data_IF_948991216804
#
_entry.id   IF_948991216804
#
_cell.length_a   1.000
_cell.length_b   1.000
_cell.length_c   1.000
_cell.angle_alpha   90.00
_cell.angle_beta   90.00
_cell.angle_gamma   90.00
#
_symmetry.space_group_name_H-M   'P 1'
#
loop_
_entity.id
_entity.type
_entity.pdbx_description
1 polymer ?
#
# COMPACT_ATOMS: atom_id res chain seq x y z
N UNK A 1 -4.74 10.41 2.00
CA UNK A 1 -5.24 9.54 2.40
C UNK A 1 -6.23 10.10 3.49
N UNK A 2 -5.71 10.40 4.70
CA UNK A 2 -6.70 11.06 5.81
C UNK A 2 -7.28 12.21 5.14
N UNK A 3 -7.28 12.91 3.90
CA UNK A 3 -7.95 13.82 3.98
C UNK A 3 -9.49 13.61 2.82
N UNK A 4 -9.74 12.48 2.60
CA UNK A 4 -10.71 11.49 2.56
C UNK A 4 -11.34 10.47 3.11
N UNK A 5 -10.95 10.50 4.25
CA UNK A 5 -11.48 9.26 5.32
C UNK A 5 -11.77 10.20 6.54
N UNK A 6 -12.80 10.00 7.04
CA UNK A 6 -13.33 11.03 8.59
C UNK A 6 -12.97 10.27 9.71
N UNK A 7 -12.17 9.14 9.69
CA UNK A 7 -11.70 8.65 10.92
C UNK A 7 -10.26 8.58 10.77
N UNK A 8 -9.32 8.92 11.53
CA UNK A 8 -7.98 8.82 11.69
C UNK A 8 -7.43 7.58 11.41
N UNK A 9 -6.45 7.33 10.21
CA UNK A 9 -6.06 5.98 9.71
C UNK A 9 -4.70 5.88 11.03
N UNK A 10 -4.32 4.64 11.23
CA UNK A 10 -3.56 4.36 11.65
C UNK A 10 -2.43 3.14 10.83
N UNK A 11 -1.38 4.06 10.55
CA UNK A 11 -0.44 3.55 9.16
C UNK A 11 0.47 1.87 9.66
N UNK A 12 0.45 1.41 9.18
CA UNK A 12 1.69 0.41 9.32
C UNK A 12 2.92 0.61 8.34
N UNK A 13 4.13 1.13 9.07
CA UNK A 13 5.30 1.30 7.91
C UNK A 13 6.06 0.61 8.46
N UNK A 14 7.14 0.20 7.22
CA UNK A 14 8.26 -0.88 7.39
C UNK A 14 9.57 0.05 8.57
N UNK A 15 10.37 -1.49 9.32
CA UNK A 15 10.68 -0.65 10.78
C UNK A 15 11.41 0.52 9.89
N UNK A 16 12.59 -0.05 9.03
CA UNK A 16 13.67 0.89 8.70
C UNK A 16 13.12 1.97 8.39
N UNK A 17 11.63 2.47 8.12
CA UNK A 17 11.27 3.67 7.74
C UNK A 17 10.76 4.35 8.94
N UNK A 18 10.40 3.91 9.98
CA UNK A 18 9.90 4.29 11.14
C UNK A 18 11.20 4.94 11.93
N UNK A 19 12.21 4.40 11.41
CA UNK A 19 13.64 4.56 12.55
C UNK A 19 14.50 5.80 11.78
N UNK A 20 13.81 6.14 10.68
CA UNK A 20 14.56 6.77 9.68
C UNK A 20 14.43 8.36 10.93
N UNK A 21 15.61 9.12 11.45
CA UNK A 21 15.91 10.04 12.09
C UNK A 21 14.80 11.34 12.10
N UNK A 22 14.45 11.78 10.80
CA UNK A 22 13.91 12.66 10.68
C UNK A 22 12.34 12.42 10.54
N UNK A 23 11.88 11.12 10.43
CA UNK A 23 11.00 10.87 10.23
C UNK A 23 9.85 10.29 11.41
N UNK A 24 10.64 9.48 12.55
CA UNK A 24 10.36 9.22 13.65
C UNK A 24 9.41 9.81 14.37
N UNK A 25 9.16 11.16 14.48
CA UNK A 25 8.69 12.34 15.90
C UNK A 25 7.43 11.76 14.72
N UNK A 26 7.48 12.48 13.36
CA UNK A 26 6.32 12.22 12.50
C UNK A 26 5.42 11.14 13.15
N UNK A 27 6.52 9.73 12.48
CA UNK A 27 5.41 9.11 12.52
C UNK A 27 4.59 8.45 13.51
N UNK A 28 5.71 8.75 14.86
CA UNK A 28 5.21 8.83 16.62
C UNK A 28 3.86 9.10 16.34
N UNK A 29 3.91 10.77 16.09
CA UNK A 29 2.42 11.46 16.28
C UNK A 29 1.46 11.52 15.65
N UNK A 30 1.55 10.72 14.34
CA UNK A 30 0.57 10.19 13.82
C UNK A 30 0.01 8.55 14.18
N UNK A 31 0.55 7.97 15.21
CA UNK A 31 -0.25 6.86 15.81
C UNK A 31 0.52 5.63 14.97
N UNK A 32 1.53 6.02 14.14
CA UNK A 32 2.22 4.52 12.89
C UNK A 32 2.40 3.40 13.93
N UNK A 33 2.19 2.29 12.73
CA UNK A 33 2.45 1.29 13.49
C UNK A 33 3.84 0.83 13.09
N UNK A 34 5.13 0.54 13.71
CA UNK A 34 6.54 -0.07 13.35
C UNK A 34 6.33 -1.54 12.65
N UNK A 35 6.48 -2.32 11.25
CA UNK A 35 6.26 -3.60 11.17
C UNK A 35 7.92 -3.34 10.46
N UNK A 36 8.13 -4.95 10.94
CA UNK A 36 9.09 -6.15 9.98
C UNK A 36 8.77 -6.54 9.02
N UNK A 37 9.18 -6.60 7.75
CA UNK A 37 8.53 -6.66 7.06
C UNK A 37 9.31 -8.15 6.42
N UNK A 38 8.59 -9.24 6.01
CA UNK A 38 8.81 -10.70 6.03
C UNK A 38 9.25 -11.73 6.93
N UNK A 39 8.71 -11.38 8.21
CA UNK A 39 8.77 -11.80 9.32
C UNK A 39 7.48 -11.63 10.08
N UNK A 40 7.25 -12.77 11.15
CA UNK A 40 6.31 -12.49 11.99
C UNK A 40 6.87 -11.21 12.75
N UNK A 41 6.08 -10.31 13.36
CA UNK A 41 6.34 -9.49 13.92
C UNK A 41 4.78 -9.52 15.37
N UNK A 42 5.63 -9.94 16.55
CA UNK A 42 4.73 -10.13 17.51
C UNK A 42 4.18 -8.36 18.11
N UNK A 43 5.53 -7.83 18.07
CA UNK A 43 4.79 -6.23 18.55
C UNK A 43 4.04 -5.60 17.84
N UNK A 44 4.50 -5.51 16.36
CA UNK A 44 3.39 -5.15 15.30
C UNK A 44 1.72 -5.88 15.41
N UNK A 45 1.73 -7.35 15.71
CA UNK A 45 0.50 -8.06 15.70
C UNK A 45 -0.26 -7.25 17.39
N UNK A 46 0.38 -7.50 18.37
CA UNK A 46 0.00 -6.80 19.91
C UNK A 46 -0.89 -5.33 19.32
N UNK A 47 -0.05 -4.47 18.47
CA UNK A 47 -0.41 -3.07 18.54
C UNK A 47 -1.52 -2.94 17.55
N UNK A 48 -1.91 -4.27 16.91
CA UNK A 48 -3.38 -4.19 15.60
C UNK A 48 -4.42 -4.46 16.57
N UNK A 49 -3.83 -5.57 17.28
CA UNK A 49 -5.02 -6.08 18.57
C UNK A 49 -5.72 -4.59 19.08
N UNK A 50 -4.88 -4.51 19.69
CA UNK A 50 -5.66 -3.00 20.81
C UNK A 50 -6.03 -2.13 20.26
N UNK A 51 -5.90 -2.04 18.71
CA UNK A 51 -5.81 -0.56 18.05
C UNK A 51 -7.95 -1.40 17.28
N UNK A 52 -7.50 -2.55 17.03
CA UNK A 52 -8.78 -3.28 16.54
C UNK A 52 -10.39 -3.03 17.79
N UNK A 53 -9.93 -3.78 18.93
CA UNK A 53 -10.44 -3.35 20.14
C UNK A 53 -11.15 -1.85 20.47
N UNK A 54 -10.38 -1.01 20.17
CA UNK A 54 -10.49 0.68 20.06
C UNK A 54 -11.33 0.93 18.92
N UNK A 55 -11.81 0.01 18.21
CA UNK A 55 -12.61 0.31 17.01
C UNK A 55 -11.87 1.12 15.90
N UNK A 56 -10.29 1.21 15.70
CA UNK A 56 -9.88 2.10 14.98
C UNK A 56 -9.07 1.41 13.73
N UNK A 57 -9.39 2.37 12.68
CA UNK A 57 -9.01 2.02 11.25
C UNK A 57 -7.37 1.92 10.69
N UNK A 58 -7.05 0.60 10.33
CA UNK A 58 -5.88 0.23 10.47
C UNK A 58 -5.32 0.69 8.52
N UNK A 59 -4.65 1.34 8.15
CA UNK A 59 -4.28 1.08 6.73
C UNK A 59 -2.49 0.60 6.64
N UNK A 60 -2.54 -0.65 5.55
CA UNK A 60 -1.11 -0.87 5.13
C UNK A 60 -1.06 -0.92 3.72
N UNK A 61 -0.09 -1.67 3.45
CA UNK A 61 0.09 -2.34 1.81
C UNK A 61 0.36 -3.22 2.16
N UNK A 62 -0.64 -4.58 1.50
CA UNK A 62 -0.56 -5.39 1.74
C UNK A 62 0.61 -6.57 0.79
N UNK A 63 1.40 -6.23 -0.07
CA UNK A 63 2.85 -5.93 -0.49
C UNK A 63 3.72 -6.21 0.02
N UNK A 64 3.68 -5.48 1.41
CA UNK A 64 5.12 -5.61 1.82
C UNK A 64 6.07 -4.87 1.46
N UNK A 65 6.17 -4.23 -0.49
CA UNK A 65 7.09 -3.62 -0.35
C UNK A 65 6.08 -2.66 -1.40
N UNK A 66 7.26 -1.81 -1.80
CA UNK A 66 7.03 -1.02 -3.30
C UNK A 66 7.07 -1.27 -4.42
N UNK A 67 6.40 -1.42 -5.69
CA UNK A 67 6.12 -1.37 -6.66
C UNK A 67 7.84 -1.55 -7.62
N UNK A 68 7.99 -1.92 -7.98
CA UNK A 68 10.10 -1.36 -8.73
C UNK A 68 9.49 -1.05 -10.25
N UNK A 69 8.45 -1.70 -10.78
CA UNK A 69 7.88 -1.30 -12.12
C UNK A 69 6.74 -0.98 -12.67
N UNK A 70 5.93 -0.76 -11.63
CA UNK A 70 4.50 -0.01 -11.61
C UNK A 70 3.21 -0.94 -11.60
N UNK A 71 3.72 -2.64 -11.46
CA UNK A 71 2.77 -3.57 -11.56
C UNK A 71 2.86 -3.75 -9.56
N UNK A 72 1.97 -4.54 -9.32
CA UNK A 72 1.41 -4.51 -7.98
C UNK A 72 2.14 -5.93 -8.09
N UNK A 73 2.92 -6.09 -6.48
CA UNK A 73 3.24 -7.47 -6.24
C UNK A 73 2.63 -8.59 -5.33
N UNK A 74 2.35 -9.78 -5.52
CA UNK A 74 1.76 -10.67 -4.96
C UNK A 74 1.57 -10.54 -3.71
N UNK A 75 0.70 -10.39 -2.77
CA UNK A 75 0.19 -9.55 -1.22
C UNK A 75 0.80 -11.30 -0.39
N UNK A 76 1.57 -10.68 0.43
CA UNK A 76 2.31 -11.55 1.63
C UNK A 76 1.23 -12.77 2.06
N UNK A 77 2.14 -13.84 2.33
CA UNK A 77 1.20 -15.25 2.97
C UNK A 77 0.87 -14.65 4.38
N UNK A 78 -0.36 -15.06 4.46
CA UNK A 78 -0.91 -15.05 6.02
C UNK A 78 -1.99 -13.78 5.95
N UNK A 79 -2.18 -13.21 4.85
CA UNK A 79 -3.17 -11.99 5.17
C UNK A 79 -4.28 -12.14 5.08
N UNK A 80 -4.75 -13.67 4.51
CA UNK A 80 -6.25 -14.24 4.72
C UNK A 80 -6.69 -14.50 6.00
N UNK A 81 -5.53 -15.29 6.63
CA UNK A 81 -6.09 -15.88 8.21
C UNK A 81 -5.91 -14.21 9.22
N UNK A 82 -5.06 -13.47 8.66
CA UNK A 82 -5.30 -11.82 9.36
C UNK A 82 -6.27 -11.54 9.26
N UNK A 83 -7.40 -11.31 7.94
CA UNK A 83 -8.79 -10.70 7.97
C UNK A 83 -9.04 -11.23 8.46
N UNK A 84 -9.17 -12.74 8.53
CA UNK A 84 -10.45 -13.66 9.16
C UNK A 84 -10.23 -13.63 10.96
N UNK A 85 -9.20 -13.27 11.34
CA UNK A 85 -8.96 -13.28 12.83
C UNK A 85 -9.56 -11.77 13.20
N UNK A 86 -9.44 -10.94 12.64
CA UNK A 86 -10.13 -9.82 13.67
C UNK A 86 -11.52 -9.38 12.47
N UNK A 87 -12.45 -10.29 11.95
CA UNK A 87 -13.10 -10.39 11.05
C UNK A 87 -13.83 -8.96 11.15
N UNK A 88 -13.54 -8.06 10.56
CA UNK A 88 -13.79 -6.48 10.31
C UNK A 88 -14.07 -5.96 8.85
N UNK A 89 -14.75 -5.62 8.62
CA UNK A 89 -14.74 -4.81 7.61
C UNK A 89 -13.73 -4.57 6.69
N UNK A 90 -13.11 -5.16 5.29
CA UNK A 90 -11.67 -4.19 4.46
C UNK A 90 -11.82 -3.36 3.37
N UNK A 91 -11.83 -2.39 3.35
CA UNK A 91 -11.40 -1.83 2.39
C UNK A 91 -10.09 -1.45 1.47
N UNK A 92 -10.17 -1.65 0.24
CA UNK A 92 -9.18 -1.30 -0.56
C UNK A 92 -9.29 -0.12 -1.19
N UNK A 93 -7.96 0.63 -0.92
CA UNK A 93 -7.87 2.07 -1.86
C UNK A 93 -6.88 1.57 -3.01
N UNK A 94 -7.25 1.89 -3.79
CA UNK A 94 -6.63 1.82 -5.52
C UNK A 94 -6.06 2.93 -5.77
N UNK A 95 -4.66 3.04 -6.15
CA UNK A 95 -4.07 4.49 -6.60
C UNK A 95 -3.77 4.40 -8.15
N UNK A 96 -4.00 5.19 -9.00
CA UNK A 96 -3.78 4.90 -10.44
C UNK A 96 -2.78 6.54 -10.25
N UNK A 97 -1.88 6.24 -11.23
CA UNK A 97 -0.95 7.28 -11.81
C UNK A 97 0.08 7.81 -10.52
N UNK A 98 0.06 6.75 -9.12
CA UNK A 98 0.82 7.18 -8.42
C UNK A 98 2.24 6.34 -8.82
N UNK A 99 2.67 5.40 -9.42
CA UNK A 99 4.22 5.21 -9.71
C UNK A 99 4.44 5.97 -10.93
N UNK A 100 4.03 6.49 -11.57
CA UNK A 100 4.35 7.48 -12.60
C UNK A 100 4.53 8.87 -12.34
N UNK A 101 3.99 9.28 -10.98
CA UNK A 101 5.03 10.94 -10.09
C UNK A 101 6.06 9.97 -9.68
N UNK A 102 6.38 9.41 -9.37
CA UNK A 102 7.50 8.83 -7.80
C UNK A 102 8.49 7.32 -8.54
N UNK A 103 8.82 7.40 -9.67
CA UNK A 103 9.13 5.54 -10.17
C UNK A 103 10.20 5.29 -8.69
N UNK A 104 10.62 3.99 -8.87
CA UNK A 104 11.88 4.09 -7.99
C UNK A 104 13.25 3.95 -8.66
N UNK A 105 12.76 4.27 -9.87
CA UNK A 105 14.23 4.69 -10.09
C UNK A 105 15.07 6.41 -10.91
N UNK A 106 13.72 7.12 -10.08
CA UNK A 106 14.10 8.46 -10.43
C UNK A 106 13.89 8.88 -9.10
N UNK A 107 14.79 9.64 -9.06
CA UNK A 107 15.13 10.62 -7.52
C UNK A 107 14.21 11.81 -8.08
N UNK A 108 14.00 12.39 -9.06
CA UNK A 108 12.92 13.59 -9.36
C UNK A 108 11.51 12.61 -9.35
N UNK A 109 10.91 13.58 -8.91
CA UNK A 109 9.23 14.10 -8.22
C UNK A 109 8.38 14.42 -9.54
N UNK A 110 7.95 13.85 -10.48
CA UNK A 110 6.85 14.04 -11.50
C UNK A 110 5.71 14.33 -10.72
N UNK A 111 5.16 15.72 -11.69
CA UNK A 111 3.61 16.69 -11.37
C UNK A 111 2.65 16.03 -12.08
N UNK A 112 2.06 15.23 -11.51
CA UNK A 112 0.81 14.56 -12.60
C UNK A 112 -0.65 14.37 -12.18
N UNK A 113 -1.29 13.60 -12.39
CA UNK A 113 -2.93 13.47 -11.63
C UNK A 113 -2.72 11.75 -11.11
N UNK A 114 -2.82 11.85 -9.70
CA UNK A 114 -3.52 10.85 -8.77
C UNK A 114 -4.64 10.10 -8.45
N UNK A 115 -5.33 9.21 -9.23
CA UNK A 115 -6.14 9.28 -8.37
C UNK A 115 -6.43 7.91 -7.06
N UNK A 116 -7.81 7.84 -6.66
CA UNK A 116 -7.37 7.09 -5.65
C UNK A 116 -9.01 6.66 -5.68
N UNK A 117 -9.78 5.38 -5.16
CA UNK A 117 -10.68 4.66 -5.51
C UNK A 117 -10.93 3.91 -3.90
N UNK A 118 -11.20 4.38 -3.45
CA UNK A 118 -11.81 3.42 -1.97
C UNK A 118 -13.40 2.52 -2.19
N UNK A 119 -13.08 1.64 -1.81
CA UNK A 119 -14.22 0.52 -1.92
C UNK A 119 -14.68 -0.38 -0.74
N UNK A 120 -15.33 -1.21 -0.61
CA UNK A 120 -15.67 -2.32 0.18
C UNK A 120 -15.22 -3.35 -0.19
N UNK A 121 -14.22 -3.99 -0.17
CA UNK A 121 -13.35 -5.32 -0.29
C UNK A 121 -14.52 -6.93 0.22
N UNK A 122 -14.51 -7.00 1.34
CA UNK A 122 -14.83 -8.03 2.43
C UNK A 122 -15.54 -7.31 3.62
N UNK A 123 -17.07 -7.80 3.62
CA UNK A 123 -17.67 -7.92 4.57
C UNK A 123 -17.48 -8.46 5.69
N UNK A 124 -17.49 -8.57 6.96
CA UNK A 124 -17.91 -9.65 7.84
C UNK A 124 -18.21 -10.53 7.47
N UNK A 125 -18.97 -10.81 7.09
CA UNK A 125 -19.86 -12.14 6.58
C UNK A 125 -19.23 -12.91 5.67
N UNK A 126 -18.68 -12.08 4.72
CA UNK A 126 -17.79 -13.02 3.72
C UNK A 126 -16.40 -13.36 4.58
N UNK A 127 -16.30 -13.06 5.74
CA UNK A 127 -14.72 -13.33 6.03
C UNK A 127 -15.07 -14.61 7.26
N UNK A 128 -15.96 -14.71 7.39
CA UNK A 128 -17.01 -15.91 7.96
C UNK A 128 -16.64 -17.22 7.04
N UNK A 129 -17.32 -17.41 5.82
CA UNK A 129 -17.16 -18.62 5.12
C UNK A 129 -16.75 -18.07 4.26
N UNK A 130 -15.47 -17.55 3.61
CA UNK A 130 -14.38 -17.73 2.60
C UNK A 130 -12.94 -18.60 3.35
N UNK A 131 -12.28 -19.26 2.37
CA UNK A 131 -11.22 -19.95 3.11
C UNK A 131 -9.97 -18.69 3.21
N UNK A 132 -9.25 -18.76 3.68
CA UNK A 132 -7.87 -17.95 3.78
C UNK A 132 -7.24 -17.48 2.00
N UNK A 133 -7.56 -18.77 1.75
CA UNK A 133 -7.01 -18.75 0.36
C UNK A 133 -7.08 -18.39 -0.59
N UNK A 134 -8.76 -18.53 -0.68
CA UNK A 134 -9.74 -17.24 -1.36
C UNK A 134 -9.80 -16.18 -1.33
N UNK A 135 -9.62 -15.59 -0.11
CA UNK A 135 -9.34 -14.59 0.82
C UNK A 135 -7.97 -13.66 0.18
N UNK A 136 -6.49 -14.47 -0.41
CA UNK A 136 -5.63 -13.99 -0.79
C UNK A 136 -5.73 -14.08 -1.92
N UNK A 137 -6.44 -14.98 -2.88
CA UNK A 137 -6.42 -14.61 -3.87
C UNK A 137 -7.10 -14.05 -4.73
N UNK A 138 -8.06 -13.83 -4.27
CA UNK A 138 -9.38 -12.39 -4.95
C UNK A 138 -8.56 -11.16 -4.28
N UNK A 139 -7.70 -10.81 -3.44
CA UNK A 139 -7.30 -9.86 -2.51
C UNK A 139 -5.87 -9.53 -3.82
N UNK A 140 -5.58 -10.44 -4.44
CA UNK A 140 -3.93 -10.22 -5.44
C UNK A 140 -5.15 -9.47 -6.72
N UNK A 141 -6.50 -10.39 -6.99
CA UNK A 141 -6.74 -9.90 -8.30
C UNK A 141 -7.19 -8.72 -8.34
N UNK A 142 -8.18 -8.12 -7.58
CA UNK A 142 -8.89 -7.18 -6.48
C UNK A 142 -7.52 -5.89 -6.82
N UNK A 143 -6.40 -6.03 -6.36
CA UNK A 143 -4.88 -5.12 -6.39
C UNK A 143 -4.35 -5.38 -7.71
N UNK A 144 -4.52 -6.40 -9.21
CA UNK A 144 -3.91 -6.04 -10.10
C UNK A 144 -4.02 -4.81 -10.90
N UNK A 145 -3.37 -3.94 -10.90
CA UNK A 145 -3.07 -2.78 -11.24
C UNK A 145 -1.65 -2.70 -12.12
N UNK A 146 -1.77 -1.70 -13.11
CA UNK A 146 -0.80 -1.51 -14.35
C UNK A 146 -0.95 0.39 -14.36
N UNK A 147 -0.15 1.09 -13.67
CA UNK A 147 -0.01 2.60 -13.78
C UNK A 147 -0.32 2.60 -15.68
N UNK A 148 0.99 2.14 -16.06
CA UNK A 148 1.30 2.60 -17.67
C UNK A 148 -0.33 2.21 -18.52
N UNK A 149 -0.56 1.03 -18.38
CA UNK A 149 -1.64 0.18 -19.08
C UNK A 149 -2.92 1.54 -18.76
N UNK A 150 -3.21 2.11 -17.82
CA UNK A 150 -4.36 2.93 -16.99
C UNK A 150 -3.57 4.16 -17.93
N UNK A 151 -2.57 5.15 -17.85
CA UNK A 151 -2.36 6.28 -18.24
C UNK A 151 -2.33 6.38 -20.25
N UNK A 152 -1.93 4.77 -20.78
CA UNK A 152 -2.21 4.57 -22.19
C UNK A 152 -3.87 5.23 -22.32
N UNK A 153 -4.50 4.77 -21.36
CA UNK A 153 -6.08 5.08 -21.74
C UNK A 153 -6.80 6.76 -21.18
N UNK A 154 -5.79 7.24 -20.15
CA UNK A 154 -6.00 8.37 -19.64
C UNK A 154 -5.23 9.50 -20.16
N UNK A 155 -4.14 9.60 -20.99
CA UNK A 155 -3.42 10.35 -21.35
C UNK A 155 -2.75 11.26 -20.93
N UNK A 156 -2.82 10.83 -19.52
CA UNK A 156 -2.23 12.17 -18.49
C UNK A 156 -1.20 12.60 -18.89
N UNK A 157 -0.38 13.29 -18.52
CA UNK A 157 1.25 14.41 -18.88
C UNK A 157 1.51 13.78 -17.25
N UNK A 158 3.29 13.38 -17.21
CA UNK A 158 3.59 13.87 -15.84
C UNK A 158 5.02 13.98 -16.11
N UNK A 159 4.86 15.70 -15.67
CA UNK A 159 6.01 16.94 -15.80
C UNK A 159 7.22 16.79 -14.70
N UNK A 160 8.30 16.16 -15.46
CA UNK A 160 9.74 16.09 -14.42
C UNK A 160 10.35 16.28 -15.44
N UNK A 161 11.59 16.92 -14.53
CA UNK A 161 12.94 17.47 -15.01
C UNK A 161 13.90 16.70 -16.17
N UNK A 162 13.11 15.49 -16.40
CA UNK A 162 14.07 15.23 -17.73
C UNK A 162 15.11 13.82 -17.27
N UNK A 163 15.55 13.73 -15.97
CA UNK A 163 17.04 13.58 -15.65
C UNK A 163 16.64 12.03 -15.82
N UNK A 164 15.74 11.44 -15.85
CA UNK A 164 15.53 9.92 -15.71
C UNK A 164 15.67 9.51 -17.52
N UNK A 165 15.50 10.12 -18.11
CA UNK A 165 16.17 9.39 -19.58
C UNK A 165 17.11 8.90 -20.03
N UNK A 166 17.90 10.08 -19.24
CA UNK A 166 19.73 9.00 -19.60
C UNK A 166 19.88 7.96 -18.28
N UNK A 167 19.25 7.97 -17.42
CA UNK A 167 19.78 6.66 -16.47
C UNK A 167 18.85 5.76 -17.03
N UNK A 168 17.84 6.08 -17.56
CA UNK A 168 17.17 4.37 -18.85
C UNK A 168 17.96 4.15 -19.73
N UNK A 169 18.52 4.97 -20.31
CA UNK A 169 19.39 4.57 -21.36
C UNK A 169 20.77 4.04 -20.92
N UNK A 170 21.29 3.82 -19.61
CA UNK A 170 21.99 3.49 -19.34
C UNK A 170 21.93 1.84 -19.07
N UNK A 171 20.80 1.54 -18.93
CA UNK A 171 20.39 0.71 -18.40
C UNK A 171 19.63 -0.74 -19.59
N UNK A 172 19.64 0.27 -21.09
CA UNK A 172 19.34 -0.35 -22.27
C UNK A 172 20.09 -0.93 -22.89
N UNK A 173 21.50 -0.64 -22.62
CA UNK A 173 22.34 -0.46 -23.09
C UNK A 173 23.59 -2.23 -23.14
N UNK A 174 22.76 -3.10 -22.21
CA UNK A 174 23.62 -4.12 -21.54
C UNK A 174 23.11 -5.02 -22.07
#
# INVERSE_FOLDING_TARGET
MHACYPRRLNFMVGYNEFFRSHLKFILRLAHAIPKKNFVFDLPAMKAVDTLVEKGAAICFSPEGMSSISGHNQPVVNGLGRFFKKYNIPVYIVRLSGAYLTNTKYCLDERKGLIKAKAELLYSPEYLKSATPEEIEERTNRELTHDDYLWNKKEQISYDGHGRLAHNLEQLCYV
#
